data_IF_519224485110
#
_entry.id   IF_519224485110
#
_cell.length_a   1.000
_cell.length_b   1.000
_cell.length_c   1.000
_cell.angle_alpha   90.00
_cell.angle_beta   90.00
_cell.angle_gamma   90.00
#
_symmetry.space_group_name_H-M   'P 1'
#
loop_
_entity.id
_entity.type
_entity.pdbx_description
1 polymer ?
#
# COMPACT_ATOMS: atom_id res chain seq x y z
N UNK A 1 1.95 16.14 4.40
CA UNK A 1 1.12 17.03 4.93
C UNK A 1 -0.41 16.62 5.49
N UNK A 2 0.03 16.48 7.30
CA UNK A 2 -0.55 15.47 7.96
C UNK A 2 -2.34 15.90 7.53
N UNK A 3 -2.86 17.20 7.23
CA UNK A 3 -3.95 17.69 6.90
C UNK A 3 -4.83 17.08 5.50
N UNK A 4 -3.78 17.36 4.86
CA UNK A 4 -4.52 16.59 3.80
C UNK A 4 -4.66 15.19 3.37
N UNK A 5 -3.50 14.39 4.40
CA UNK A 5 -3.63 12.65 4.07
C UNK A 5 -4.98 12.58 5.12
N UNK A 6 -5.22 13.23 6.56
CA UNK A 6 -6.44 13.16 7.10
C UNK A 6 -8.12 13.83 6.31
N UNK A 7 -7.64 14.93 5.15
CA UNK A 7 -8.91 14.54 4.42
C UNK A 7 -9.43 13.76 3.55
N UNK A 8 -8.45 13.18 3.00
CA UNK A 8 -8.40 11.93 2.06
C UNK A 8 -9.59 10.41 2.98
N UNK A 9 -7.97 10.41 4.14
CA UNK A 9 -9.11 8.97 5.16
C UNK A 9 -10.24 9.31 5.85
N UNK A 10 -10.58 10.36 6.00
CA UNK A 10 -11.89 10.84 6.44
C UNK A 10 -13.04 10.28 5.13
N UNK A 11 -12.50 9.70 3.67
CA UNK A 11 -14.05 9.40 3.31
C UNK A 11 -13.30 7.89 2.58
N UNK A 12 -11.95 7.36 2.27
CA UNK A 12 -11.84 6.19 2.59
C UNK A 12 -12.27 5.02 2.61
N UNK A 13 -12.24 4.42 1.75
CA UNK A 13 -13.45 3.02 2.19
C UNK A 13 -12.34 1.68 2.08
N UNK A 14 -10.90 2.17 1.56
CA UNK A 14 -9.88 1.69 1.84
C UNK A 14 -8.81 2.25 1.57
N UNK A 15 -7.48 1.89 2.18
CA UNK A 15 -6.32 2.77 2.03
C UNK A 15 -5.32 1.53 1.62
N UNK A 16 -4.99 2.00 0.01
CA UNK A 16 -3.24 1.02 0.10
C UNK A 16 -1.81 1.56 0.28
N UNK A 17 -1.23 1.50 1.02
CA UNK A 17 -0.16 1.84 1.15
C UNK A 17 0.94 1.51 0.30
N UNK A 18 1.56 1.76 -0.56
CA UNK A 18 2.34 1.32 -1.43
C UNK A 18 3.85 1.89 -0.95
N UNK A 19 4.82 0.61 -1.04
CA UNK A 19 6.15 1.03 -0.93
C UNK A 19 6.92 0.04 -1.78
N UNK A 20 8.15 0.25 -2.17
CA UNK A 20 9.13 -0.52 -2.23
C UNK A 20 9.88 -1.34 -1.21
N UNK A 21 10.28 -2.85 -1.85
CA UNK A 21 10.99 -3.84 -0.77
C UNK A 21 12.15 -3.14 -0.65
N UNK A 22 12.20 -1.98 0.22
CA UNK A 22 13.71 -1.52 0.56
C UNK A 22 13.33 -0.84 2.21
N UNK A 23 14.79 -0.76 2.50
CA UNK A 23 15.25 -0.29 3.84
C UNK A 23 14.48 1.17 3.89
N UNK A 24 15.03 1.98 3.07
CA UNK A 24 14.32 3.44 3.38
C UNK A 24 12.87 3.36 2.99
N UNK A 25 11.75 3.21 2.40
CA UNK A 25 10.47 2.92 2.04
C UNK A 25 10.31 2.33 3.79
N UNK A 26 10.91 1.21 4.27
CA UNK A 26 10.20 0.66 5.24
C UNK A 26 10.17 1.73 6.26
N UNK A 27 11.63 2.08 6.59
CA UNK A 27 12.16 3.45 7.51
C UNK A 27 11.04 3.99 7.43
N UNK A 28 10.51 4.90 6.79
CA UNK A 28 9.88 6.16 5.98
C UNK A 28 8.48 5.65 6.81
N UNK A 29 8.03 4.36 6.30
CA UNK A 29 6.65 3.99 7.76
C UNK A 29 6.54 3.62 8.92
N UNK A 30 7.87 3.00 9.54
CA UNK A 30 7.74 2.59 10.92
C UNK A 30 8.46 3.42 11.06
N UNK A 31 9.36 4.13 11.15
CA UNK A 31 10.02 5.17 12.11
C UNK A 31 10.69 6.19 11.05
N UNK A 32 10.04 7.01 10.82
CA UNK A 32 10.55 8.62 9.88
C UNK A 32 11.00 9.42 10.69
N UNK A 33 12.28 9.75 10.18
CA UNK A 33 12.80 10.45 11.93
C UNK A 33 12.82 12.11 12.11
N UNK A 34 11.71 12.72 11.28
CA UNK A 34 11.35 13.91 11.50
C UNK A 34 9.68 14.01 11.68
N UNK A 35 8.80 12.76 11.38
CA UNK A 35 7.53 12.70 11.08
C UNK A 35 6.46 11.97 12.15
N UNK A 36 5.29 12.39 11.99
CA UNK A 36 4.25 11.24 12.32
C UNK A 36 4.73 9.94 11.81
N UNK A 37 3.97 8.76 12.34
CA UNK A 37 4.18 7.30 11.59
C UNK A 37 3.03 7.59 11.06
N UNK A 38 2.97 6.75 9.85
CA UNK A 38 1.58 6.69 8.64
C UNK A 38 0.89 5.91 9.03
N UNK A 39 0.83 4.86 10.52
CA UNK A 39 0.24 4.35 11.10
C UNK A 39 -0.75 5.12 12.26
N UNK A 40 -0.20 6.07 13.00
CA UNK A 40 -0.58 6.58 13.92
C UNK A 40 -1.69 7.88 12.89
N UNK A 41 -1.35 8.30 11.79
CA UNK A 41 -2.15 8.97 11.26
C UNK A 41 -3.06 8.90 10.73
N UNK A 42 -3.27 7.05 10.56
CA UNK A 42 -4.24 6.28 9.90
C UNK A 42 -5.14 6.15 11.51
N UNK A 43 -4.74 6.19 11.86
CA UNK A 43 -5.21 5.67 13.78
C UNK A 43 -5.90 7.51 13.98
N UNK A 44 -5.25 7.69 14.13
CA UNK A 44 -6.21 9.40 14.64
C UNK A 44 -7.24 9.60 13.23
N UNK A 45 -6.98 9.63 12.09
CA UNK A 45 -8.28 9.61 11.02
C UNK A 45 -9.59 9.20 11.55
N UNK A 46 -9.61 8.49 12.54
CA UNK A 46 -11.14 7.19 13.02
C UNK A 46 -11.64 8.62 13.70
N UNK A 47 -11.06 9.44 14.50
CA UNK A 47 -11.63 10.26 15.08
C UNK A 47 -12.57 11.94 14.17
N UNK A 48 -12.33 11.41 13.09
CA UNK A 48 -13.06 12.49 11.57
C UNK A 48 -13.63 11.27 10.95
N UNK A 49 -14.14 10.57 11.36
CA UNK A 49 -14.96 9.17 10.58
C UNK A 49 -16.62 9.18 11.20
N UNK A 50 -17.84 9.51 10.14
CA UNK A 50 -18.50 8.85 11.23
C UNK A 50 -18.87 8.00 11.51
N UNK A 51 -18.38 6.76 11.22
CA UNK A 51 -17.82 4.67 11.75
C UNK A 51 -17.35 5.35 12.71
N UNK A 52 -16.43 6.15 13.24
CA UNK A 52 -15.53 6.43 14.40
C UNK A 52 -13.95 4.97 14.12
N UNK A 53 -14.23 4.05 12.90
CA UNK A 53 -12.89 3.38 12.52
C UNK A 53 -11.78 3.69 11.77
N UNK A 54 -10.62 3.36 11.86
CA UNK A 54 -10.11 4.07 10.73
C UNK A 54 -10.21 3.46 9.34
N UNK A 55 -10.16 3.77 8.68
CA UNK A 55 -10.33 2.98 7.03
C UNK A 55 -9.12 1.62 7.00
N UNK A 56 -9.71 0.17 6.87
CA UNK A 56 -8.92 -0.90 6.04
C UNK A 56 -7.91 -0.18 5.36
N UNK A 57 -6.31 -0.79 6.02
CA UNK A 57 -5.33 -0.36 5.51
C UNK A 57 -4.02 -1.42 4.58
N UNK A 58 -4.03 -1.80 3.61
CA UNK A 58 -3.19 -2.98 3.54
C UNK A 58 -2.02 -2.43 2.59
N UNK A 59 -0.59 -2.97 3.15
CA UNK A 59 0.31 -2.58 2.21
C UNK A 59 0.41 -3.15 0.78
N UNK A 60 0.68 -2.51 0.14
CA UNK A 60 1.33 -3.12 -1.78
C UNK A 60 2.62 -3.09 -1.39
N UNK A 61 3.49 -3.97 -1.96
CA UNK A 61 4.52 -4.33 -2.50
C UNK A 61 4.86 -4.14 -4.06
N UNK A 62 5.38 -2.64 -4.40
CA UNK A 62 5.33 -2.40 -5.56
C UNK A 62 7.15 -2.15 -5.92
N UNK A 63 7.39 -2.14 -6.98
CA UNK A 63 8.59 -2.08 -8.23
C UNK A 63 9.26 -3.47 -7.77
N UNK A 64 9.04 -4.18 -7.25
CA UNK A 64 9.75 -5.69 -6.97
C UNK A 64 10.16 -6.19 -7.93
N UNK A 65 11.41 -6.83 -7.24
CA UNK A 65 12.56 -7.08 -8.66
C UNK A 65 11.77 -8.89 -8.29
N UNK A 66 11.73 -9.28 -9.49
CA UNK A 66 11.78 -10.83 -9.74
C UNK A 66 13.18 -11.50 -9.28
N UNK A 67 12.12 -12.96 -8.55
CA UNK A 67 13.58 -13.72 -7.57
C UNK A 67 14.37 -13.07 -6.53
N UNK A 68 14.60 -11.48 -6.25
CA UNK A 68 14.99 -10.93 -5.13
C UNK A 68 14.43 -11.19 -3.70
N UNK A 69 15.15 -11.71 -2.85
CA UNK A 69 14.55 -11.99 -1.37
C UNK A 69 13.98 -10.90 -0.67
N UNK A 70 14.42 -9.79 -1.32
CA UNK A 70 13.91 -8.65 0.05
C UNK A 70 12.36 -8.53 -0.26
N UNK A 71 11.80 -9.01 -1.08
CA UNK A 71 10.44 -9.29 -1.30
C UNK A 71 9.93 -9.70 -0.32
N UNK A 72 10.30 -11.22 -0.19
CA UNK A 72 9.67 -11.92 1.14
C UNK A 72 10.25 -11.40 2.68
N UNK A 73 11.51 -10.74 3.03
CA UNK A 73 11.67 -10.08 3.73
C UNK A 73 11.43 -8.98 4.03
N UNK A 74 11.17 -7.92 2.90
CA UNK A 74 10.10 -6.46 3.87
C UNK A 74 8.28 -6.80 3.91
N UNK A 75 7.88 -7.90 3.49
CA UNK A 75 6.52 -8.42 3.54
C UNK A 75 6.19 -9.15 4.90
N UNK A 76 7.44 -9.94 5.80
CA UNK A 76 7.46 -10.67 7.17
C UNK A 76 7.77 -9.35 7.53
N UNK A 77 8.85 -8.37 7.56
CA UNK A 77 9.12 -7.25 8.72
C UNK A 77 7.92 -6.35 8.71
N UNK A 78 6.91 -6.06 7.64
CA UNK A 78 5.56 -5.59 7.85
C UNK A 78 4.47 -6.13 8.21
N UNK A 79 4.48 -7.58 8.35
CA UNK A 79 3.63 -8.12 9.04
C UNK A 79 3.55 -8.38 10.38
N UNK A 80 5.08 -8.22 11.01
CA UNK A 80 5.58 -8.18 12.13
C UNK A 80 5.09 -7.35 12.69
N UNK A 81 5.47 -5.60 11.89
CA UNK A 81 5.18 -4.50 12.70
C UNK A 81 3.62 -4.09 12.42
N UNK A 82 2.38 -5.34 12.70
CA UNK A 82 1.28 -5.52 12.80
C UNK A 82 0.43 -5.23 11.69
N UNK A 83 1.00 -4.91 10.15
CA UNK A 83 0.64 -4.43 8.72
C UNK A 83 -0.32 -5.17 8.25
N UNK A 84 -1.03 -5.84 7.83
CA UNK A 84 -2.15 -6.49 6.60
C UNK A 84 -1.44 -5.94 5.45
N UNK A 85 -0.39 -7.32 5.03
CA UNK A 85 0.09 -6.83 3.51
C UNK A 85 -0.61 -7.75 2.34
N UNK A 86 -0.65 -7.19 1.59
CA UNK A 86 -0.73 -7.81 0.31
C UNK A 86 -0.14 -8.72 -0.89
N UNK A 87 -0.93 -10.29 -0.85
CA UNK A 87 -0.35 -11.06 -1.26
C UNK A 87 0.43 -11.00 -2.89
N UNK A 88 -0.05 -10.50 -3.37
CA UNK A 88 0.05 -9.86 -5.24
C UNK A 88 0.91 -8.72 -4.75
N UNK A 89 2.23 -8.47 -5.52
CA UNK A 89 3.28 -8.00 -6.01
C UNK A 89 2.97 -7.13 -7.02
N UNK A 90 3.48 -5.67 -6.80
CA UNK A 90 4.14 -4.79 -8.20
C UNK A 90 5.08 -5.18 -9.09
N UNK A 91 5.44 -6.00 -9.92
CA UNK A 91 7.32 -5.92 -10.02
C UNK A 91 7.69 -4.72 -11.08
N UNK A 92 8.55 -3.89 -10.99
CA UNK A 92 9.56 -3.43 -11.43
C UNK A 92 9.54 -3.76 -12.54
N UNK A 93 9.09 -3.59 -14.02
CA UNK A 93 9.12 -4.27 -15.63
C UNK A 93 9.02 -2.38 -16.36
N UNK A 94 9.78 -2.55 -17.00
CA UNK A 94 10.48 -1.04 -17.92
C UNK A 94 8.71 -0.47 -19.02
N UNK A 95 7.96 -1.28 -18.95
CA UNK A 95 6.62 -1.01 -19.74
C UNK A 95 6.25 -0.51 -18.19
N UNK A 96 6.10 -0.75 -17.12
CA UNK A 96 5.80 0.06 -15.96
C UNK A 96 6.17 1.59 -16.06
N UNK A 97 7.49 1.33 -15.97
CA UNK A 97 8.36 2.97 -15.29
C UNK A 97 8.23 3.47 -16.99
N UNK A 98 8.02 2.92 -18.54
CA UNK A 98 7.63 3.88 -19.30
C UNK A 98 6.04 4.13 -19.83
N UNK A 99 5.01 3.80 -18.64
CA UNK A 99 3.74 4.10 -18.65
C UNK A 99 3.50 5.71 -17.87
N UNK A 100 4.01 6.80 -18.01
CA UNK A 100 4.04 7.87 -17.96
C UNK A 100 2.80 8.77 -18.26
N UNK A 101 2.27 8.59 -19.49
CA UNK A 101 0.89 9.44 -20.40
C UNK A 101 -0.16 8.55 -21.08
N UNK A 102 0.22 7.08 -20.74
CA UNK A 102 -0.95 6.68 -21.81
C UNK A 102 -0.81 5.24 -20.40
N UNK A 103 -2.25 4.83 -20.45
CA UNK A 103 -2.03 3.79 -19.60
C UNK A 103 -1.54 2.00 -20.39
N UNK A 104 -1.34 1.08 -19.37
CA UNK A 104 -0.85 0.06 -19.98
C UNK A 104 -1.91 -0.85 -20.60
N UNK A 105 -2.07 -1.22 -22.05
CA UNK A 105 -3.37 -2.32 -22.63
C UNK A 105 -3.13 -3.33 -21.67
N UNK A 106 -3.78 -3.84 -21.25
CA UNK A 106 -3.71 -5.35 -21.02
C UNK A 106 -4.00 -5.42 -19.28
N UNK A 107 -3.53 -4.12 -18.68
CA UNK A 107 -3.67 -4.33 -17.12
C UNK A 107 -4.18 -5.25 -16.05
N UNK A 108 -5.24 -5.28 -16.53
CA UNK A 108 -5.87 -6.43 -15.84
C UNK A 108 -5.78 -7.92 -16.14
N UNK A 109 -4.84 -8.18 -17.10
CA UNK A 109 -4.41 -9.62 -17.39
C UNK A 109 -2.87 -9.94 -16.77
N UNK A 110 -2.49 -9.11 -16.10
CA UNK A 110 -1.29 -9.05 -14.89
C UNK A 110 -1.11 -9.00 -13.54
N UNK A 111 -0.19 -8.54 -12.85
CA UNK A 111 0.04 -8.09 -12.15
C UNK A 111 -1.18 -7.44 -11.43
N UNK A 112 -1.62 -6.21 -12.24
CA UNK A 112 -3.23 -5.55 -11.58
C UNK A 112 -4.63 -5.84 -11.85
N UNK A 113 -4.51 -7.05 -12.26
CA UNK A 113 -5.60 -7.84 -12.16
C UNK A 113 -5.77 -9.11 -11.09
N UNK A 114 -4.90 -9.30 -10.60
CA UNK A 114 -4.39 -10.02 -9.84
C UNK A 114 -4.77 -9.81 -8.38
N UNK A 115 -4.26 -8.28 -8.15
CA UNK A 115 -4.41 -7.25 -7.33
C UNK A 115 -5.95 -7.29 -7.18
N UNK A 116 -6.64 -6.83 -8.07
CA UNK A 116 -8.23 -5.84 -8.39
C UNK A 116 -8.99 -8.16 -7.52
N UNK A 117 -8.26 -8.99 -8.30
CA UNK A 117 -9.26 -10.31 -7.83
C UNK A 117 -8.64 -10.49 -6.01
N UNK A 118 -7.19 -10.06 -5.98
CA UNK A 118 -7.19 -10.66 -4.25
C UNK A 118 -7.81 -9.33 -3.77
N UNK A 119 -7.97 -7.85 -3.61
CA UNK A 119 -9.22 -7.04 -3.07
C UNK A 119 -10.65 -7.68 -3.21
N UNK A 120 -11.36 -8.13 -4.39
CA UNK A 120 -12.31 -8.85 -3.95
C UNK A 120 -12.91 -9.59 -3.00
N UNK A 121 -11.56 -10.91 -3.13
CA UNK A 121 -11.69 -11.94 -2.33
C UNK A 121 -11.69 -11.54 -1.02
N UNK A 122 -10.95 -10.72 -0.59
CA UNK A 122 -10.73 -10.20 1.16
C UNK A 122 -11.53 -9.28 0.81
N UNK A 123 -13.03 -9.11 0.18
CA UNK A 123 -14.06 -8.46 0.65
C UNK A 123 -13.76 -6.60 0.77
N UNK A 124 -12.59 -6.17 0.19
CA UNK A 124 -11.95 -4.89 0.31
C UNK A 124 -12.78 -4.27 -0.87
N UNK A 125 -12.95 -4.85 -2.08
CA UNK A 125 -13.95 -3.83 -3.20
C UNK A 125 -15.22 -4.31 -3.36
N UNK A 126 -16.24 -3.86 -3.26
CA UNK A 126 -17.80 -4.10 -3.56
C UNK A 126 -18.66 -3.70 -4.83
#
# INVERSE_FOLDING_TARGET
HPDITNSVLRVADLVILHMAPTKADFDRIIDPPDKTKIGDIIAMSAALRADRTPPPTWVLLNRTVTGASSTGLYRDMMEDEGWNVLTTVIPRTEALAQSVSFPISGASKGPFGELVTELEHRGLLK
#
